data_IF_860869726851
#
_entry.id   IF_860869726851
#
_cell.length_a   1.000
_cell.length_b   1.000
_cell.length_c   1.000
_cell.angle_alpha   90.00
_cell.angle_beta   90.00
_cell.angle_gamma   90.00
#
_symmetry.space_group_name_H-M   'P 1'
#
loop_
_entity.id
_entity.type
_entity.pdbx_description
1 polymer ?
#
# COMPACT_ATOMS: atom_id res chain seq x y z
N UNK A 1 18.95 13.68 16.67
CA UNK A 1 20.14 12.34 16.29
C UNK A 1 20.24 12.13 17.86
N UNK A 2 19.71 10.53 18.21
CA UNK A 2 20.32 9.56 19.02
C UNK A 2 20.19 8.14 17.79
N UNK A 3 21.05 7.81 17.21
CA UNK A 3 20.99 6.37 16.40
C UNK A 3 20.51 5.35 17.52
N UNK A 4 19.82 4.41 16.71
CA UNK A 4 19.10 3.35 17.74
C UNK A 4 20.09 2.27 17.33
N UNK A 5 20.90 1.47 17.94
CA UNK A 5 21.89 0.05 17.51
C UNK A 5 21.26 -1.37 17.85
N UNK A 6 21.01 -1.59 16.59
CA UNK A 6 20.51 -3.08 16.52
C UNK A 6 21.40 -3.96 17.01
N UNK A 7 20.58 -4.90 17.98
CA UNK A 7 21.44 -6.36 18.74
C UNK A 7 21.79 -7.21 17.88
N UNK A 8 22.75 -7.77 17.66
CA UNK A 8 22.73 -9.19 17.01
C UNK A 8 22.54 -10.45 17.74
N UNK A 9 22.15 -11.56 17.27
CA UNK A 9 21.78 -12.71 18.37
C UNK A 9 23.10 -13.74 18.63
N UNK A 10 23.24 -13.66 19.49
CA UNK A 10 23.48 -14.79 20.76
C UNK A 10 23.52 -16.31 20.24
N UNK A 11 24.62 -16.95 20.63
CA UNK A 11 24.61 -18.11 20.12
C UNK A 11 22.95 -19.49 20.99
N UNK A 12 23.08 -20.35 20.14
CA UNK A 12 22.32 -21.29 21.14
C UNK A 12 22.77 -22.23 21.85
N UNK A 13 21.83 -22.68 23.33
CA UNK A 13 22.62 -23.16 24.15
C UNK A 13 22.78 -25.12 24.02
N UNK A 14 23.71 -26.13 24.55
CA UNK A 14 23.64 -27.19 23.86
C UNK A 14 22.68 -28.95 24.35
N UNK A 15 22.50 -29.36 23.86
CA UNK A 15 21.57 -30.39 23.48
C UNK A 15 21.81 -31.88 24.56
N UNK A 16 21.18 -32.09 25.45
CA UNK A 16 21.13 -32.45 26.37
C UNK A 16 20.47 -34.38 25.58
N UNK A 17 21.35 -35.49 25.49
CA UNK A 17 20.93 -36.82 25.44
C UNK A 17 20.18 -37.30 26.52
N UNK A 18 19.66 -38.14 25.72
CA UNK A 18 18.39 -38.99 26.50
C UNK A 18 18.30 -40.67 25.79
N UNK A 19 18.56 -41.56 26.66
CA UNK A 19 18.72 -43.04 26.23
C UNK A 19 17.22 -43.48 26.38
N UNK A 20 17.42 -44.74 25.92
CA UNK A 20 15.87 -45.41 25.29
C UNK A 20 15.61 -46.13 26.85
N UNK A 21 14.24 -45.86 27.12
CA UNK A 21 13.51 -47.21 28.00
C UNK A 21 13.15 -48.04 27.22
N UNK A 22 12.96 -49.29 27.30
CA UNK A 22 12.51 -50.85 27.24
C UNK A 22 11.72 -50.95 28.22
N UNK A 23 10.11 -51.49 27.95
CA UNK A 23 9.41 -52.05 28.66
C UNK A 23 8.60 -53.27 27.55
N UNK A 24 8.85 -54.34 27.78
CA UNK A 24 7.83 -55.39 27.29
C UNK A 24 7.24 -55.92 28.52
N UNK A 25 6.27 -55.75 28.68
CA UNK A 25 5.20 -56.85 29.41
C UNK A 25 3.78 -57.13 28.59
N UNK A 26 3.88 -57.69 28.94
CA UNK A 26 2.51 -59.22 28.18
C UNK A 26 1.07 -59.34 28.66
N UNK A 27 0.36 -59.14 27.87
CA UNK A 27 -1.18 -60.46 28.17
C UNK A 27 -2.20 -59.24 27.80
N UNK A 28 -3.30 -59.07 27.69
CA UNK A 28 -3.66 -60.71 26.54
C UNK A 28 -4.89 -60.13 25.35
N UNK A 29 -5.08 -61.42 24.65
CA UNK A 29 -5.70 -61.00 23.03
C UNK A 29 -6.79 -60.96 23.79
N UNK A 30 -7.95 -59.23 22.97
CA UNK A 30 -9.34 -59.58 22.80
C UNK A 30 -9.04 -59.78 21.47
N UNK A 31 -9.79 -60.72 20.66
CA UNK A 31 -10.82 -60.91 19.70
C UNK A 31 -11.34 -59.69 19.31
N UNK A 32 -11.46 -58.36 18.99
CA UNK A 32 -12.88 -58.00 17.90
C UNK A 32 -12.06 -57.57 16.72
N UNK A 33 -13.10 -57.95 15.70
CA UNK A 33 -13.12 -57.56 14.33
C UNK A 33 -12.86 -56.11 13.95
N UNK A 34 -11.98 -55.55 13.25
CA UNK A 34 -11.83 -54.12 13.05
C UNK A 34 -12.98 -53.63 12.18
N UNK A 35 -13.64 -52.44 13.06
CA UNK A 35 -14.68 -51.61 11.94
C UNK A 35 -13.55 -51.25 10.77
N UNK A 36 -14.32 -50.98 9.90
CA UNK A 36 -13.93 -50.78 8.40
C UNK A 36 -13.31 -48.97 8.75
N UNK A 37 -11.42 -49.22 8.14
CA UNK A 37 -11.14 -47.67 8.47
C UNK A 37 -12.26 -46.86 7.72
N UNK A 38 -12.52 -45.92 8.15
CA UNK A 38 -12.34 -44.36 7.56
C UNK A 38 -11.21 -44.06 7.89
N UNK A 39 -10.82 -43.90 6.07
CA UNK A 39 -9.96 -43.28 5.35
C UNK A 39 -9.96 -41.58 5.55
N UNK A 40 -9.82 -40.93 6.64
CA UNK A 40 -10.80 -39.54 6.90
C UNK A 40 -8.82 -38.94 6.26
N UNK A 41 -8.36 -39.44 4.63
CA UNK A 41 -7.51 -38.32 4.07
C UNK A 41 -7.95 -37.07 3.94
N UNK A 42 -8.43 -36.61 4.50
CA UNK A 42 -9.01 -34.97 4.59
C UNK A 42 -7.49 -34.45 5.26
N UNK A 43 -6.60 -33.99 4.14
CA UNK A 43 -5.80 -33.08 4.21
C UNK A 43 -6.00 -31.95 5.69
N UNK A 44 -5.24 -31.81 6.36
CA UNK A 44 -5.57 -30.39 7.28
C UNK A 44 -5.75 -28.94 6.72
N UNK A 45 -7.09 -28.67 7.19
CA UNK A 45 -7.16 -27.16 5.95
C UNK A 45 -6.51 -26.39 6.75
N UNK A 46 -6.20 -26.09 5.29
CA UNK A 46 -5.00 -24.87 5.45
C UNK A 46 -5.84 -23.56 6.63
N UNK A 47 -4.94 -22.79 7.69
CA UNK A 47 -5.78 -22.03 8.60
C UNK A 47 -6.02 -21.12 7.52
N UNK A 48 -7.79 -20.54 7.66
CA UNK A 48 -8.44 -19.54 7.26
C UNK A 48 -7.44 -18.28 6.91
N UNK A 49 -7.08 -17.46 6.24
CA UNK A 49 -6.25 -16.66 6.24
C UNK A 49 -7.70 -15.04 6.73
N UNK A 50 -7.23 -14.58 7.61
CA UNK A 50 -7.77 -13.01 8.41
C UNK A 50 -6.97 -12.01 8.50
N UNK A 51 -7.36 -11.13 8.37
CA UNK A 51 -6.59 -9.77 7.81
C UNK A 51 -6.07 -8.83 8.87
N UNK A 52 -5.28 -8.80 9.23
CA UNK A 52 -4.60 -8.16 10.25
C UNK A 52 -5.15 -6.84 11.30
N UNK A 53 -5.72 -6.32 9.97
CA UNK A 53 -6.70 -5.05 9.91
C UNK A 53 -7.36 -5.08 11.02
N UNK A 54 -8.74 -6.46 10.62
CA UNK A 54 -9.86 -6.65 11.62
C UNK A 54 -9.37 -6.91 13.13
N UNK A 55 -8.28 -6.75 13.66
CA UNK A 55 -7.39 -6.81 14.84
C UNK A 55 -7.45 -5.37 15.62
N UNK A 56 -7.33 -3.97 14.72
CA UNK A 56 -6.92 -3.19 14.88
C UNK A 56 -8.04 -1.89 14.53
N UNK A 57 -8.54 -0.40 15.56
CA UNK A 57 -9.44 0.51 15.09
C UNK A 57 -9.03 1.07 14.21
N UNK A 58 -9.96 0.98 13.14
CA UNK A 58 -9.95 2.02 11.68
C UNK A 58 -9.14 3.30 11.65
N UNK A 59 -9.46 4.02 12.88
CA UNK A 59 -8.72 5.39 12.88
C UNK A 59 -7.47 5.05 13.62
N UNK A 60 -6.91 4.24 14.47
CA UNK A 60 -6.18 3.56 14.80
C UNK A 60 -5.05 3.43 13.33
N UNK A 61 -5.25 2.24 12.78
CA UNK A 61 -4.60 1.83 11.52
C UNK A 61 -4.79 2.87 10.28
N UNK A 62 -5.32 3.75 10.24
CA UNK A 62 -5.16 5.11 9.48
C UNK A 62 -3.87 6.48 10.02
N UNK A 63 -3.80 6.11 10.96
CA UNK A 63 -2.60 6.99 12.08
C UNK A 63 -1.13 6.15 11.96
N UNK A 64 -1.34 5.36 11.94
CA UNK A 64 -0.34 4.18 11.86
C UNK A 64 0.26 4.21 10.05
N UNK A 65 -0.86 4.09 9.25
CA UNK A 65 -0.45 3.99 7.43
C UNK A 65 0.13 5.85 7.53
N UNK A 66 -0.76 6.76 7.83
CA UNK A 66 -0.05 8.34 7.83
C UNK A 66 1.57 8.16 8.49
N UNK A 67 2.14 7.49 9.41
CA UNK A 67 3.44 7.49 9.74
C UNK A 67 4.41 7.01 8.82
N UNK A 68 4.00 5.68 8.02
CA UNK A 68 4.89 5.24 7.23
C UNK A 68 5.07 6.30 5.93
N UNK A 69 3.28 6.46 5.52
CA UNK A 69 3.36 7.23 4.36
C UNK A 69 4.38 8.97 4.74
N UNK A 70 4.26 9.51 5.79
CA UNK A 70 5.20 10.46 6.23
C UNK A 70 6.58 10.06 5.66
N UNK A 71 6.93 9.16 6.65
CA UNK A 71 8.64 8.74 6.85
C UNK A 71 8.95 8.33 5.18
N UNK A 72 8.24 7.45 4.21
CA UNK A 72 8.48 7.39 3.01
C UNK A 72 8.68 9.06 2.03
N UNK A 73 7.90 10.13 2.53
CA UNK A 73 7.64 11.16 2.08
C UNK A 73 8.72 12.34 2.28
N UNK A 74 9.15 11.79 3.65
CA UNK A 74 10.79 11.93 4.00
C UNK A 74 12.17 12.13 3.22
N UNK A 75 11.95 11.07 2.03
CA UNK A 75 12.74 10.78 1.42
C UNK A 75 13.08 11.33 0.35
N UNK A 76 12.07 12.35 -0.18
CA UNK A 76 12.04 13.10 -1.48
C UNK A 76 13.14 14.18 -1.50
N UNK A 77 14.17 13.89 -2.08
CA UNK A 77 14.80 15.38 -2.80
C UNK A 77 14.01 16.06 -4.23
N UNK A 78 13.88 17.36 -3.32
CA UNK A 78 13.20 18.66 -4.83
C UNK A 78 14.02 18.86 -5.90
N UNK A 79 15.81 17.89 -6.07
CA UNK A 79 16.23 17.91 -6.90
C UNK A 79 16.03 16.83 -7.82
N UNK A 80 15.65 15.78 -7.14
CA UNK A 80 15.04 14.85 -7.79
C UNK A 80 13.95 14.80 -8.91
N UNK A 81 12.85 15.66 -8.28
CA UNK A 81 11.61 16.20 -8.77
C UNK A 81 11.80 17.22 -9.77
N UNK A 82 12.98 18.09 -9.83
CA UNK A 82 12.96 18.62 -11.27
C UNK A 82 14.08 18.00 -12.31
N UNK A 83 14.81 17.15 -11.46
CA UNK A 83 15.50 16.53 -13.03
C UNK A 83 14.71 15.34 -13.50
N UNK A 84 13.81 15.08 -12.99
CA UNK A 84 12.88 13.68 -13.38
C UNK A 84 13.79 12.30 -13.27
N UNK A 85 14.57 12.77 -11.95
CA UNK A 85 15.86 11.43 -11.71
C UNK A 85 14.72 10.65 -10.71
N UNK A 86 13.81 9.67 -11.33
CA UNK A 86 13.07 8.16 -11.00
C UNK A 86 12.85 7.61 -11.81
N UNK A 87 12.90 6.35 -11.72
CA UNK A 87 12.42 5.41 -12.66
C UNK A 87 11.04 5.12 -12.15
N UNK A 88 10.24 5.67 -13.57
CA UNK A 88 9.05 6.37 -14.03
C UNK A 88 8.08 4.67 -13.87
N UNK A 89 8.71 3.78 -14.42
CA UNK A 89 7.93 2.10 -14.22
C UNK A 89 8.67 1.37 -13.11
N UNK A 90 8.89 1.57 -12.09
CA UNK A 90 9.80 1.00 -11.06
C UNK A 90 9.44 -0.92 -10.97
N UNK A 91 10.48 -1.62 -10.70
CA UNK A 91 10.03 -3.40 -10.74
C UNK A 91 9.27 -3.54 -10.03
N UNK A 92 7.69 -4.06 -10.64
CA UNK A 92 6.49 -4.49 -9.75
C UNK A 92 6.89 -5.44 -8.30
N UNK A 93 6.82 -4.55 -6.77
CA UNK A 93 7.09 -5.32 -6.42
C UNK A 93 5.71 -5.72 -5.35
N UNK A 94 6.08 -7.51 -5.59
CA UNK A 94 5.29 -7.74 -4.49
C UNK A 94 5.24 -8.18 -2.75
N UNK A 95 6.64 -7.67 -2.89
CA UNK A 95 7.04 -7.75 -0.82
C UNK A 95 8.38 -6.39 -1.13
N UNK A 96 7.30 -6.07 0.55
CA UNK A 96 8.34 -4.81 0.37
C UNK A 96 9.85 -4.94 0.75
N UNK A 97 9.96 -5.94 1.32
CA UNK A 97 11.65 -6.29 2.01
C UNK A 97 12.39 -6.47 0.93
N UNK A 98 12.08 -7.08 -0.21
CA UNK A 98 12.37 -7.45 -1.61
C UNK A 98 12.38 -6.26 -2.53
N UNK A 99 11.54 -5.49 -2.47
CA UNK A 99 12.11 -3.75 -3.08
C UNK A 99 12.79 -3.41 -2.38
N UNK A 100 13.07 -3.29 -1.01
CA UNK A 100 14.03 -2.50 -0.38
C UNK A 100 15.40 -2.55 -0.81
N UNK A 101 15.89 -4.45 -1.28
CA UNK A 101 16.87 -4.69 -1.70
C UNK A 101 17.32 -4.42 -3.42
N UNK A 102 16.40 -3.41 -3.77
CA UNK A 102 16.79 -3.52 -5.13
C UNK A 102 17.84 -2.44 -5.23
N UNK A 103 18.33 -1.98 -6.60
CA UNK A 103 19.34 -1.06 -6.62
C UNK A 103 18.51 0.48 -6.19
N UNK A 104 18.83 1.14 -5.58
CA UNK A 104 18.31 2.66 -5.41
C UNK A 104 17.21 2.87 -5.38
N UNK A 105 16.58 2.12 -3.49
CA UNK A 105 15.36 2.16 -3.42
C UNK A 105 14.78 3.29 -2.63
N UNK A 106 15.06 4.77 -3.41
CA UNK A 106 14.51 5.77 -2.82
C UNK A 106 14.33 6.78 -3.59
N UNK A 107 13.59 7.80 -3.06
CA UNK A 107 12.93 9.17 -3.52
C UNK A 107 11.93 8.58 -3.92
N UNK A 108 11.42 9.59 -5.62
CA UNK A 108 10.01 9.34 -5.92
C UNK A 108 9.99 8.30 -6.01
N UNK A 109 10.80 7.05 -6.60
CA UNK A 109 10.89 5.81 -6.78
C UNK A 109 10.51 4.64 -5.91
N UNK A 110 10.54 5.05 -4.52
CA UNK A 110 10.59 4.16 -3.31
C UNK A 110 8.31 4.46 -3.08
N UNK A 111 8.07 6.07 -3.19
CA UNK A 111 7.07 6.37 -3.04
C UNK A 111 6.00 5.72 -3.59
N UNK A 112 6.39 5.33 -5.30
CA UNK A 112 5.47 5.07 -5.89
C UNK A 112 5.60 2.98 -6.34
N UNK A 113 6.66 2.82 -5.99
CA UNK A 113 6.13 1.43 -5.53
C UNK A 113 5.65 0.89 -4.36
N UNK A 114 5.59 1.82 -3.14
CA UNK A 114 5.18 1.72 -1.48
C UNK A 114 3.57 2.00 -2.39
N UNK A 115 3.43 2.58 -2.66
CA UNK A 115 1.74 2.81 -3.81
C UNK A 115 1.53 1.58 -3.92
N UNK A 116 1.87 1.30 -5.16
CA UNK A 116 1.37 -0.27 -6.10
C UNK A 116 1.17 -1.01 -5.06
N UNK A 117 2.65 -1.80 -4.59
CA UNK A 117 2.40 -2.31 -3.06
C UNK A 117 0.92 -2.60 -2.47
N UNK A 118 1.02 -1.38 -1.63
CA UNK A 118 -0.22 -1.22 -0.99
C UNK A 118 -1.62 -1.52 -1.82
N UNK A 119 -1.91 -1.01 -2.89
CA UNK A 119 -3.04 -0.77 -3.35
C UNK A 119 -3.24 -2.74 -3.90
N UNK A 120 -2.09 -3.41 -4.19
CA UNK A 120 -2.08 -5.44 -4.39
C UNK A 120 -2.12 -5.59 -3.11
N UNK A 121 -1.98 -4.85 -2.03
CA UNK A 121 -1.71 -5.85 -0.40
C UNK A 121 -3.17 -5.72 0.09
N UNK A 122 -3.99 -4.67 -0.38
CA UNK A 122 -5.25 -5.20 0.00
C UNK A 122 -6.20 -5.37 -0.95
N UNK A 123 -6.06 -5.37 -2.20
CA UNK A 123 -6.34 -6.67 -3.10
C UNK A 123 -6.33 -7.69 -2.37
N UNK A 124 -5.00 -8.30 -1.96
CA UNK A 124 -5.06 -9.43 -1.95
C UNK A 124 -5.34 -9.73 -0.48
N UNK A 125 -5.37 -9.31 0.45
CA UNK A 125 -6.15 -9.39 1.50
C UNK A 125 -7.71 -9.80 1.80
N UNK A 126 -8.41 -9.31 0.17
CA UNK A 126 -9.96 -9.75 0.37
C UNK A 126 -9.79 -10.49 -0.64
N UNK A 127 -9.18 -11.14 -1.33
CA UNK A 127 -8.68 -12.18 -2.27
C UNK A 127 -8.45 -14.15 -1.42
N UNK A 128 -7.63 -13.20 -0.48
CA UNK A 128 -7.27 -14.77 0.29
C UNK A 128 -8.04 -14.93 1.41
N UNK A 129 -8.89 -13.91 2.47
CA UNK A 129 -10.29 -14.24 3.01
C UNK A 129 -11.44 -14.94 2.00
N UNK A 130 -11.38 -16.43 2.51
CA UNK A 130 -12.25 -17.04 1.69
C UNK A 130 -13.91 -16.97 2.10
N UNK A 131 -14.19 -16.97 3.09
CA UNK A 131 -15.23 -16.83 3.79
C UNK A 131 -16.28 -15.48 2.87
N UNK A 132 -17.55 -15.47 2.34
CA UNK A 132 -18.18 -13.91 1.92
C UNK A 132 -17.91 -13.11 2.78
N UNK A 133 -18.86 -13.73 3.92
CA UNK A 133 -19.23 -12.46 4.43
C UNK A 133 -17.81 -12.20 5.97
N UNK A 134 -16.88 -13.10 5.95
CA UNK A 134 -15.46 -12.49 6.33
C UNK A 134 -14.94 -11.28 5.40
N UNK A 135 -14.97 -11.66 4.38
CA UNK A 135 -14.83 -10.65 3.03
C UNK A 135 -15.26 -9.49 2.95
N UNK A 136 -16.72 -9.58 3.25
CA UNK A 136 -17.66 -8.62 3.26
C UNK A 136 -17.03 -7.57 4.91
N UNK A 137 -16.65 -8.14 6.20
CA UNK A 137 -16.27 -7.57 6.87
C UNK A 137 -14.59 -6.62 6.70
N UNK A 138 -13.96 -7.34 5.97
CA UNK A 138 -12.67 -6.81 5.01
C UNK A 138 -12.63 -5.78 4.73
N UNK A 139 -13.84 -5.62 3.34
CA UNK A 139 -14.34 -4.43 2.42
C UNK A 139 -14.51 -3.20 3.34
N UNK A 140 -15.78 -3.74 4.33
CA UNK A 140 -16.30 -2.63 5.30
C UNK A 140 -15.35 -1.52 6.03
N UNK A 141 -14.21 -2.73 6.40
CA UNK A 141 -13.24 -2.42 7.14
C UNK A 141 -12.00 -1.10 6.59
N UNK A 142 -11.80 -1.94 5.30
CA UNK A 142 -10.97 -0.83 4.60
C UNK A 142 -11.56 0.88 4.06
N UNK A 143 -13.19 0.48 4.10
CA UNK A 143 -14.16 1.46 3.44
C UNK A 143 -13.95 2.70 4.59
N UNK A 144 -13.82 2.39 6.09
CA UNK A 144 -13.36 3.02 7.04
C UNK A 144 -12.01 3.63 7.30
N UNK A 145 -11.56 2.51 7.10
CA UNK A 145 -10.16 2.97 7.03
C UNK A 145 -9.59 4.14 6.20
N UNK A 146 -9.88 3.82 4.67
CA UNK A 146 -10.16 5.50 3.77
C UNK A 146 -10.88 5.96 4.40
N UNK A 147 -11.86 6.35 4.55
CA UNK A 147 -12.70 7.36 5.22
C UNK A 147 -11.67 8.21 6.15
N UNK A 148 -11.39 7.51 7.55
CA UNK A 148 -10.63 7.90 8.12
C UNK A 148 -9.00 8.70 7.60
N UNK A 149 -8.84 8.23 6.65
CA UNK A 149 -7.77 8.42 6.04
C UNK A 149 -7.76 10.09 5.42
N UNK A 150 -9.10 10.38 4.63
CA UNK A 150 -9.89 11.60 4.04
C UNK A 150 -9.54 12.64 5.32
N UNK A 151 -10.21 12.12 6.39
CA UNK A 151 -10.57 12.87 7.44
C UNK A 151 -8.86 13.34 7.98
N UNK A 152 -7.95 12.31 8.07
CA UNK A 152 -6.28 12.85 8.60
C UNK A 152 -5.48 13.46 7.05
N UNK A 153 -6.57 13.84 6.03
CA UNK A 153 -5.57 14.27 4.77
C UNK A 153 -4.51 13.58 4.72
N UNK A 154 -4.73 12.25 4.63
CA UNK A 154 -3.96 11.10 4.16
C UNK A 154 -4.18 10.42 2.78
N UNK A 155 -3.67 11.17 1.70
CA UNK A 155 -4.85 10.93 0.77
C UNK A 155 -3.66 10.11 -0.28
N UNK A 156 -3.00 10.03 0.16
CA UNK A 156 -1.90 8.81 -0.59
C UNK A 156 -2.68 7.42 -0.23
N UNK A 157 -2.81 6.73 1.06
CA UNK A 157 -3.51 5.51 1.62
C UNK A 157 -4.85 5.77 1.39
N UNK A 158 -6.10 6.67 1.38
CA UNK A 158 -6.86 7.10 1.36
C UNK A 158 -7.29 6.73 -0.37
N UNK A 159 -6.30 7.05 -1.03
CA UNK A 159 -6.51 6.97 -3.02
C UNK A 159 -5.97 5.52 -3.04
N UNK A 160 -5.21 4.91 -2.08
CA UNK A 160 -4.81 3.21 -2.26
C UNK A 160 -5.71 2.25 -2.19
N UNK A 161 -6.45 2.42 -0.64
CA UNK A 161 -7.46 1.36 -0.52
C UNK A 161 -8.34 1.39 -1.57
N UNK A 162 -9.01 3.04 -2.13
CA UNK A 162 -10.31 3.16 -2.44
C UNK A 162 -10.35 2.95 -4.43
N UNK A 163 -8.58 2.71 -4.73
CA UNK A 163 -8.56 1.97 -6.31
C UNK A 163 -8.36 0.49 -6.19
N UNK A 164 -7.58 -0.08 -4.73
CA UNK A 164 -8.24 -1.56 -4.62
C UNK A 164 -9.28 -1.79 -4.64
N UNK A 165 -10.59 -1.54 -3.51
CA UNK A 165 -11.82 -1.66 -4.12
C UNK A 165 -12.75 -1.33 -5.22
N UNK A 166 -12.12 -0.69 -6.06
CA UNK A 166 -12.85 -0.21 -7.45
C UNK A 166 -12.33 -1.08 -8.59
N UNK A 167 -11.28 -1.99 -8.23
CA UNK A 167 -10.76 -2.86 -8.76
C UNK A 167 -11.46 -3.74 -9.52
N UNK A 168 -11.33 -4.14 -10.91
CA UNK A 168 -12.08 -4.96 -11.58
C UNK A 168 -12.04 -6.34 -10.38
N UNK A 169 -10.98 -7.04 -10.03
CA UNK A 169 -10.64 -8.02 -9.03
C UNK A 169 -11.49 -7.80 -7.89
N UNK A 170 -11.65 -6.70 -7.30
CA UNK A 170 -12.53 -6.76 -6.49
C UNK A 170 -13.97 -6.78 -6.53
N UNK A 171 -14.52 -5.64 -7.71
CA UNK A 171 -15.75 -5.15 -8.15
C UNK A 171 -16.58 -6.18 -8.86
N UNK A 172 -15.65 -7.55 -8.86
CA UNK A 172 -16.51 -8.92 -9.72
C UNK A 172 -17.17 -9.99 -8.30
N UNK A 173 -16.93 -9.57 -7.08
CA UNK A 173 -17.19 -10.32 -6.02
C UNK A 173 -19.08 -9.68 -5.72
N UNK A 174 -19.62 -10.28 -6.63
CA UNK A 174 -21.37 -10.21 -6.13
C UNK A 174 -21.38 -10.63 -4.80
N UNK A 175 -21.03 -11.82 -4.62
CA UNK A 175 -22.31 -12.12 -3.42
C UNK A 175 -21.35 -11.57 -2.21
N UNK A 176 -20.03 -11.07 -2.34
CA UNK A 176 -19.60 -10.54 -1.76
C UNK A 176 -20.07 -8.93 -0.65
N UNK A 177 -20.60 -8.43 -2.25
CA UNK A 177 -20.53 -7.06 -2.32
C UNK A 177 -22.24 -6.51 -1.95
N UNK A 178 -23.17 -7.76 -1.97
CA UNK A 178 -24.31 -7.67 -1.75
C UNK A 178 -24.48 -8.09 -0.05
N UNK A 179 -23.43 -8.59 0.67
CA UNK A 179 -23.54 -8.48 2.24
C UNK A 179 -23.02 -7.35 2.71
N UNK A 180 -22.21 -6.22 1.82
CA UNK A 180 -21.96 -4.82 2.05
C UNK A 180 -23.26 -3.95 2.51
N UNK A 181 -23.53 -3.56 3.75
CA UNK A 181 -24.78 -2.11 3.50
C UNK A 181 -24.51 -1.20 2.71
N UNK A 182 -25.73 -0.51 2.40
CA UNK A 182 -25.34 0.58 1.67
C UNK A 182 -25.21 1.60 2.10
N UNK A 183 -25.16 1.72 3.32
CA UNK A 183 -24.15 3.40 3.95
C UNK A 183 -23.06 2.81 4.17
N UNK A 184 -22.32 1.78 4.11
CA UNK A 184 -20.95 1.62 3.77
C UNK A 184 -20.54 1.84 1.91
N UNK A 185 -21.57 1.44 1.21
CA UNK A 185 -20.91 1.59 -0.33
C UNK A 185 -21.13 3.12 -0.44
N UNK A 186 -22.23 4.02 0.35
CA UNK A 186 -22.32 5.55 -0.04
C UNK A 186 -21.10 6.23 0.12
N UNK A 187 -20.40 5.58 1.40
CA UNK A 187 -18.88 6.03 1.86
C UNK A 187 -18.38 5.72 0.51
N UNK A 188 -18.01 4.50 0.30
CA UNK A 188 -17.00 4.17 -0.75
C UNK A 188 -17.13 5.26 -2.33
N UNK A 189 -18.65 5.07 -2.74
CA UNK A 189 -18.71 6.21 -3.94
C UNK A 189 -18.34 7.85 -3.53
N UNK A 190 -18.71 8.21 -2.18
CA UNK A 190 -17.74 9.14 -1.67
C UNK A 190 -16.14 9.91 -1.81
N UNK A 191 -15.80 8.21 -1.68
CA UNK A 191 -14.45 8.26 -1.82
C UNK A 191 -13.95 8.20 -3.30
N UNK A 192 -14.37 7.57 -4.01
CA UNK A 192 -14.34 7.31 -5.65
C UNK A 192 -14.96 8.66 -6.45
N UNK A 193 -15.39 9.44 -5.72
CA UNK A 193 -15.59 10.55 -6.08
C UNK A 193 -14.68 11.79 -6.12
N UNK A 194 -13.92 11.47 -5.10
CA UNK A 194 -12.51 12.49 -4.59
C UNK A 194 -10.99 11.62 -5.66
N UNK A 195 -11.12 10.43 -6.20
CA UNK A 195 -9.91 9.92 -6.89
C UNK A 195 -10.09 9.69 -8.03
N UNK A 196 -11.40 10.39 -8.41
CA UNK A 196 -11.80 10.36 -10.27
C UNK A 196 -10.99 11.28 -10.97
N UNK A 197 -9.98 10.67 -11.95
CA UNK A 197 -9.20 11.50 -12.70
C UNK A 197 -10.03 12.46 -13.57
N UNK A 198 -10.98 12.96 -13.13
CA UNK A 198 -11.84 14.27 -13.76
C UNK A 198 -11.53 14.95 -13.53
N UNK A 199 -11.27 16.05 -14.87
CA UNK A 199 -10.59 17.93 -15.02
C UNK A 199 -9.48 17.57 -13.95
N UNK A 200 -8.35 16.99 -14.86
CA UNK A 200 -7.01 16.66 -14.34
C UNK A 200 -7.28 16.77 -12.52
N UNK A 201 -8.26 15.33 -11.85
CA UNK A 201 -8.18 15.26 -10.90
C UNK A 201 -8.41 16.58 -10.21
N UNK A 202 -9.60 16.75 -10.52
CA UNK A 202 -9.58 18.38 -9.80
C UNK A 202 -10.73 18.63 -8.36
N UNK A 203 -11.00 17.08 -7.85
CA UNK A 203 -11.62 17.50 -6.70
C UNK A 203 -10.46 16.69 -5.75
N UNK A 204 -9.81 16.15 -6.04
CA UNK A 204 -8.80 15.89 -4.98
C UNK A 204 -7.72 16.61 -4.80
N UNK A 205 -7.38 17.70 -5.69
CA UNK A 205 -6.51 18.88 -5.99
C UNK A 205 -7.00 19.94 -5.24
N UNK A 206 -8.11 20.00 -5.14
CA UNK A 206 -9.07 20.86 -4.12
C UNK A 206 -9.04 20.46 -2.71
N UNK A 207 -9.29 19.55 -2.71
CA UNK A 207 -9.33 18.98 -1.20
C UNK A 207 -7.18 18.82 -0.76
N UNK A 208 -6.62 19.08 -1.47
CA UNK A 208 -5.04 18.95 -0.91
C UNK A 208 -5.22 20.50 -0.93
N UNK A 209 -4.89 21.33 -1.92
CA UNK A 209 -4.30 22.24 -2.12
C UNK A 209 -5.35 23.71 -0.61
N UNK A 210 -6.53 23.52 -0.88
CA UNK A 210 -7.43 24.17 0.03
C UNK A 210 -7.32 24.56 1.55
N UNK A 211 -6.72 23.38 1.44
CA UNK A 211 -6.29 23.45 3.48
C UNK A 211 -5.40 24.40 4.11
N UNK A 212 -6.01 24.84 5.39
CA UNK A 212 -4.82 26.15 5.89
C UNK A 212 -3.65 24.92 6.13
N UNK A 213 -2.34 25.90 5.60
CA UNK A 213 -1.38 25.49 5.77
C UNK A 213 -0.78 24.93 6.74
N UNK A 214 -1.26 25.12 8.05
CA UNK A 214 -1.10 24.72 9.54
C UNK A 214 -1.06 22.94 9.77
N UNK A 215 -2.39 22.83 8.72
CA UNK A 215 -3.14 20.92 8.76
C UNK A 215 -2.06 20.27 8.12
N UNK A 216 -1.90 19.11 8.72
CA UNK A 216 -1.39 18.28 8.21
C UNK A 216 -2.02 17.55 6.46
N UNK A 217 -0.91 17.21 5.82
CA UNK A 217 -1.16 16.75 4.51
C UNK A 217 -0.29 15.55 3.87
N UNK A 218 -1.06 14.27 3.72
CA UNK A 218 -0.14 13.09 2.95
C UNK A 218 -0.43 12.86 1.35
N UNK A 219 0.19 14.04 0.33
CA UNK A 219 -0.29 14.27 -0.83
C UNK A 219 -0.04 12.99 -1.25
N UNK A 220 -1.06 12.52 -2.67
CA UNK A 220 -0.83 11.55 -3.49
C UNK A 220 -0.15 12.41 -4.34
N UNK A 221 1.46 12.01 -4.55
CA UNK A 221 2.30 12.41 -5.38
C UNK A 221 1.94 12.44 -6.86
N UNK A 222 1.11 10.93 -6.74
CA UNK A 222 1.25 10.79 -8.75
C UNK A 222 0.69 11.94 -9.09
N UNK A 223 0.05 12.81 -8.90
CA UNK A 223 -0.59 13.99 -9.63
C UNK A 223 0.48 14.87 -9.94
N UNK A 224 1.27 15.51 -9.19
CA UNK A 224 2.58 16.05 -9.78
C UNK A 224 3.50 15.68 -10.32
N UNK A 225 4.11 14.71 -10.11
CA UNK A 225 4.93 13.61 -10.85
C UNK A 225 4.63 13.60 -12.84
N UNK A 226 3.10 13.04 -12.48
CA UNK A 226 2.64 13.14 -14.02
C UNK A 226 2.73 14.72 -14.17
N UNK A 227 2.12 15.85 -13.63
CA UNK A 227 2.16 17.11 -14.52
C UNK A 227 4.00 17.43 -14.89
N UNK A 228 4.89 17.31 -13.65
CA UNK A 228 6.04 17.32 -13.96
C UNK A 228 6.52 16.44 -15.31
N UNK A 229 6.35 15.09 -16.19
CA UNK A 229 6.30 14.37 -17.23
C UNK A 229 5.88 15.03 -17.95
N UNK A 230 4.52 15.53 -18.01
CA UNK A 230 3.71 16.15 -18.91
C UNK A 230 4.25 17.76 -19.68
N UNK A 231 4.74 17.99 -18.35
CA UNK A 231 5.49 19.54 -18.77
C UNK A 231 7.26 19.75 -19.39
N UNK A 232 7.71 18.49 -18.87
CA UNK A 232 9.01 18.37 -19.26
C UNK A 232 8.59 17.86 -21.25
N UNK A 233 7.50 17.09 -21.76
CA UNK A 233 7.49 17.23 -22.91
C UNK A 233 8.18 18.62 -24.17
N UNK A 234 7.61 19.38 -23.00
CA UNK A 234 7.80 20.84 -24.01
C UNK A 234 9.19 20.91 -24.08
N UNK A 235 10.02 21.59 -25.19
CA UNK A 235 11.60 21.64 -25.27
C UNK A 235 11.76 22.76 -24.67
N UNK A 236 13.15 22.53 -23.83
CA UNK A 236 13.95 22.98 -22.65
C UNK A 236 14.48 24.15 -23.33
N UNK A 237 14.34 24.50 -24.55
CA UNK A 237 15.28 25.85 -25.75
C UNK A 237 14.56 26.01 -26.52
N UNK A 238 14.00 26.57 -26.84
CA UNK A 238 13.69 27.45 -28.14
C UNK A 238 14.11 28.01 -29.18
N UNK A 239 14.85 27.53 -30.72
CA UNK A 239 14.96 28.11 -31.61
C UNK A 239 14.26 28.53 -32.65
N UNK A 240 15.13 29.69 -32.56
CA UNK A 240 14.27 30.66 -33.87
C UNK A 240 14.48 30.65 -35.40
N UNK A 241 13.59 29.71 -36.04
CA UNK A 241 14.01 29.36 -37.52
C UNK A 241 15.31 28.87 -38.08
N UNK A 242 15.20 28.28 -39.05
CA UNK A 242 16.33 28.13 -39.79
C UNK A 242 17.70 28.53 -40.33
N UNK A 243 17.07 29.82 -40.73
CA UNK A 243 18.44 31.11 -40.97
C UNK A 243 18.90 31.81 -39.62
N UNK A 244 20.05 30.69 -39.38
CA UNK A 244 20.61 31.00 -38.33
C UNK A 244 21.35 32.74 -38.14
N UNK A 245 21.12 32.96 -37.01
CA UNK A 245 21.76 34.26 -36.53
C UNK A 245 21.58 34.42 -34.67
N UNK A 246 20.53 33.41 -33.95
CA UNK A 246 20.65 33.89 -32.51
C UNK A 246 20.87 32.61 -31.92
N UNK A 247 21.19 33.33 -30.84
CA UNK A 247 21.70 31.85 -29.65
C UNK A 247 20.40 31.12 -29.45
N UNK A 248 20.13 29.90 -28.91
CA UNK A 248 19.20 29.09 -28.58
C UNK A 248 18.57 29.80 -27.01
N UNK A 249 17.47 29.93 -27.28
CA UNK A 249 16.75 30.97 -26.35
C UNK A 249 16.08 29.78 -24.87
N UNK A 250 16.32 29.87 -23.61
CA UNK A 250 15.60 29.30 -23.12
C UNK A 250 14.43 29.52 -22.67
N UNK A 251 13.46 28.12 -22.90
CA UNK A 251 11.94 28.26 -22.88
C UNK A 251 12.18 28.15 -20.77
N UNK A 252 11.44 30.04 -20.39
CA UNK A 252 11.40 29.88 -19.29
C UNK A 252 9.77 29.64 -18.95
N UNK A 253 9.16 29.34 -19.72
CA UNK A 253 7.54 28.69 -19.72
C UNK A 253 7.35 27.55 -19.35
N UNK A 254 8.38 26.99 -19.98
CA UNK A 254 8.42 25.56 -19.63
C UNK A 254 9.05 25.20 -17.68
N UNK A 255 10.43 26.33 -17.27
CA UNK A 255 10.88 26.09 -16.31
C UNK A 255 10.21 26.63 -15.23
N UNK A 256 8.88 27.70 -15.12
CA UNK A 256 8.29 28.59 -14.19
C UNK A 256 7.55 27.49 -14.33
N UNK A 257 6.70 26.72 -14.82
CA UNK A 257 6.00 25.54 -14.85
C UNK A 257 6.04 24.62 -13.80
N UNK A 258 7.75 24.23 -14.63
CA UNK A 258 8.01 22.75 -13.71
C UNK A 258 8.41 23.35 -11.86
N UNK A 259 8.76 24.53 -11.63
CA UNK A 259 9.28 25.29 -10.22
C UNK A 259 8.19 25.61 -9.67
N UNK A 260 6.68 26.21 -10.68
CA UNK A 260 5.39 26.19 -10.03
C UNK A 260 5.32 24.58 -9.58
N UNK A 261 4.68 23.35 -10.08
CA UNK A 261 5.03 22.16 -9.99
C UNK A 261 5.66 21.79 -8.61
N UNK A 262 7.26 21.82 -8.57
CA UNK A 262 7.70 21.61 -7.28
C UNK A 262 7.67 22.13 -6.27
N UNK A 263 7.25 23.52 -6.24
CA UNK A 263 6.80 24.46 -4.89
C UNK A 263 5.61 24.15 -4.59
N UNK A 264 4.71 23.49 -5.54
CA UNK A 264 3.41 23.10 -4.92
C UNK A 264 3.65 21.83 -3.93
N UNK A 265 4.29 20.90 -4.33
CA UNK A 265 4.39 19.98 -3.60
C UNK A 265 5.52 19.58 -2.69
N UNK A 266 6.41 20.77 -2.46
CA UNK A 266 7.50 20.53 -1.47
C UNK A 266 6.31 21.58 -0.19
N UNK A 267 5.55 22.39 -0.28
CA UNK A 267 4.57 22.65 0.35
C UNK A 267 3.81 21.77 1.25
N UNK A 268 3.11 20.94 0.26
CA UNK A 268 2.59 19.42 1.01
C UNK A 268 3.69 18.55 1.56
N UNK A 269 4.92 18.41 1.17
CA UNK A 269 5.71 17.75 2.13
C UNK A 269 5.87 18.44 3.28
N UNK A 270 6.16 19.68 3.34
CA UNK A 270 6.19 20.61 4.47
C UNK A 270 4.86 19.92 5.57
N UNK A 271 3.76 20.16 4.92
CA UNK A 271 2.33 20.04 5.98
C UNK A 271 1.99 18.12 6.39
N UNK A 272 3.16 17.04 5.79
CA UNK A 272 3.39 15.94 6.26
C UNK A 272 4.50 16.06 7.49
N UNK A 273 4.93 16.52 7.47
CA UNK A 273 5.57 16.73 8.91
C UNK A 273 4.62 17.36 10.17
N UNK A 274 3.44 17.53 9.92
CA UNK A 274 2.76 18.05 11.12
C UNK A 274 2.13 17.04 11.73
N UNK A 275 1.93 15.98 11.29
CA UNK A 275 1.52 15.22 12.31
C UNK A 275 2.14 14.59 13.30
N UNK A 276 1.48 14.44 14.71
CA UNK A 276 2.40 13.95 15.84
C UNK A 276 1.27 13.14 16.64
N UNK A 277 1.26 11.69 16.06
CA UNK A 277 0.55 10.73 16.09
C UNK A 277 2.05 9.58 17.12
N UNK A 278 1.62 8.43 17.57
CA UNK A 278 2.25 8.14 18.67
C UNK A 278 2.10 6.63 17.74
N UNK A 279 3.54 5.92 17.18
CA UNK A 279 3.44 4.53 16.77
C UNK A 279 3.44 3.68 17.94
N UNK A 280 2.67 2.63 17.13
CA UNK A 280 2.36 1.34 17.73
C UNK A 280 2.99 0.87 17.15
N UNK A 281 4.20 -0.22 18.27
CA UNK A 281 5.42 -0.66 17.17
C UNK A 281 4.94 -1.80 16.98
N UNK A 282 3.67 -2.77 17.19
CA UNK A 282 3.55 -3.89 16.91
C UNK A 282 2.20 -3.66 15.49
N UNK A 283 1.37 -2.62 15.45
CA UNK A 283 0.76 -2.49 14.29
C UNK A 283 1.15 -1.90 12.87
N UNK A 284 1.83 -0.64 13.31
CA UNK A 284 2.83 -0.34 12.87
C UNK A 284 4.20 -1.36 11.75
N UNK A 285 4.45 -2.11 12.79
CA UNK A 285 5.16 -3.29 11.94
C UNK A 285 4.48 -4.19 10.83
N UNK A 286 3.49 -4.36 10.91
CA UNK A 286 2.13 -5.20 10.05
C UNK A 286 1.89 -4.07 9.26
N UNK A 287 1.90 -2.70 9.43
CA UNK A 287 1.55 -2.13 8.16
C UNK A 287 2.97 -1.82 7.36
N UNK A 288 3.24 -1.34 7.83
CA UNK A 288 5.05 -1.55 7.22
C UNK A 288 5.43 -2.64 5.93
N UNK A 289 5.68 -4.08 6.96
CA UNK A 289 5.86 -5.37 6.36
C UNK A 289 4.90 -5.95 5.65
N UNK A 290 4.02 -5.45 4.65
CA UNK A 290 3.05 -6.25 3.58
C UNK A 290 3.50 -6.81 1.97
N UNK A 291 2.81 -7.85 1.90
CA UNK A 291 3.25 -8.64 1.12
C UNK A 291 1.82 -8.59 0.53
N UNK A 292 1.81 -8.40 -0.90
CA UNK A 292 0.62 -8.81 -2.02
C UNK A 292 1.19 -9.99 -2.97
N UNK A 293 -0.45 -10.56 -2.77
CA UNK A 293 -0.07 -11.71 -4.29
C UNK A 293 0.13 -11.09 -5.61
N UNK A 294 1.08 -12.03 -6.34
CA UNK A 294 1.37 -11.97 -7.62
C UNK A 294 0.01 -11.62 -8.44
N UNK A 295 0.22 -11.02 -9.52
CA UNK A 295 -1.25 -10.54 -10.49
C UNK A 295 -1.62 -11.53 -10.96
N UNK A 296 -1.22 -12.87 -11.49
CA UNK A 296 -1.82 -13.88 -12.23
C UNK A 296 -2.37 -14.34 -11.07
N UNK A 297 -2.24 -14.75 -9.49
CA UNK A 297 -2.59 -14.93 -8.72
C UNK A 297 -3.52 -14.50 -8.00
N UNK A 298 -3.92 -12.86 -8.18
CA UNK A 298 -4.83 -12.03 -8.05
C UNK A 298 -6.22 -12.33 -8.80
N UNK A 299 -5.81 -12.69 -10.07
CA UNK A 299 -6.72 -12.95 -11.20
C UNK A 299 -7.35 -13.75 -10.82
N UNK A 300 -6.69 -15.28 -10.80
CA UNK A 300 -7.06 -16.49 -10.57
C UNK A 300 -8.21 -16.79 -9.52
N UNK A 301 -7.79 -16.11 -8.02
CA UNK A 301 -8.49 -16.04 -7.53
C UNK A 301 -9.97 -15.64 -7.22
N UNK A 302 -9.62 -14.45 -7.75
CA UNK A 302 -10.70 -13.09 -7.99
C UNK A 302 -11.94 -14.15 -8.94
N UNK A 303 -11.59 -14.85 -9.83
CA UNK A 303 -12.56 -16.12 -10.66
C UNK A 303 -13.02 -16.75 -9.93
N UNK A 304 -11.59 -17.44 -8.79
CA UNK A 304 -12.34 -18.73 -8.16
C UNK A 304 -13.44 -18.53 -6.95
N UNK A 305 -13.64 -17.33 -6.96
CA UNK A 305 -14.53 -16.63 -5.60
C UNK A 305 -15.69 -16.58 -6.29
N UNK A 306 -15.91 -16.18 -6.97
CA UNK A 306 -17.31 -15.26 -7.80
C UNK A 306 -16.88 -14.77 -8.88
#
# INVERSE_FOLDING_TARGET
MPTVRIPTPTKPPPTIAESPIDFNEKHPHFHNKPPSSLSSDTPPAQPAHLPFILAYPADHLAQQFTILEKDALDELDWRELIDLRWNQSPPPASDWVAYLRTPDPFGVGLVIARFNLMVKWVISEILLTDAPPERARCIMHYIRIAAHCRRLRNFATMYQITVALLSADCARLKHTWALVPAGEISVLQDLERVVQPLRNFHNLRMEMETAPTETGCIPFIGIYTRDLVYNAQKPAVITSAPQNEYEPLVNFERHHTAAGIVKGLLRLLEQSGRYAFTPDPVCLARCLWVSALEETEIRRRAELLE
#
